data_IF_811718767741
#
_entry.id   IF_811718767741
#
_cell.length_a   1.000
_cell.length_b   1.000
_cell.length_c   1.000
_cell.angle_alpha   90.00
_cell.angle_beta   90.00
_cell.angle_gamma   90.00
#
_symmetry.space_group_name_H-M   'P 1'
#
loop_
_entity.id
_entity.type
_entity.pdbx_description
1 polymer ?
#
# COMPACT_ATOMS: atom_id res chain seq x y z
N UNK A 1 16.17 -2.36 6.88
CA UNK A 1 14.89 -2.17 5.79
C UNK A 1 15.32 -2.05 4.71
N UNK A 2 15.60 -2.35 3.50
CA UNK A 2 16.14 -1.49 2.14
C UNK A 2 15.62 -0.53 1.68
N UNK A 3 16.58 0.18 1.03
CA UNK A 3 16.37 1.82 0.80
C UNK A 3 14.72 1.70 -0.33
N UNK A 4 15.25 0.94 -1.46
CA UNK A 4 13.58 0.83 -2.70
C UNK A 4 12.70 0.56 -1.50
N UNK A 5 12.31 -0.34 -0.48
CA UNK A 5 11.03 -0.49 -0.19
C UNK A 5 10.78 0.62 0.57
N UNK A 6 11.17 1.25 1.11
CA UNK A 6 11.21 2.45 1.87
C UNK A 6 10.37 3.61 0.44
N UNK A 7 10.96 3.94 -0.54
CA UNK A 7 10.59 4.45 -1.71
C UNK A 7 9.31 3.98 -1.78
N UNK A 8 9.22 2.67 -2.61
CA UNK A 8 7.93 2.21 -2.70
C UNK A 8 6.97 2.49 -1.79
N UNK A 9 6.96 2.64 -0.33
CA UNK A 9 5.93 2.53 0.26
C UNK A 9 5.38 3.91 0.42
N UNK A 10 6.50 5.17 0.35
CA UNK A 10 6.55 6.52 0.05
C UNK A 10 5.16 6.73 -0.99
N UNK A 11 5.98 6.26 -2.57
CA UNK A 11 5.07 6.54 -3.13
C UNK A 11 3.74 5.83 -3.59
N UNK A 12 3.96 4.89 -2.86
CA UNK A 12 1.92 3.97 -2.70
C UNK A 12 1.18 4.71 -1.45
N UNK A 13 1.98 5.54 -0.75
CA UNK A 13 1.47 6.43 0.55
C UNK A 13 0.81 7.79 -0.49
N UNK A 14 1.72 8.03 -0.99
CA UNK A 14 1.03 9.33 -2.03
C UNK A 14 0.08 9.21 -2.60
N UNK A 15 -0.12 7.65 -3.34
CA UNK A 15 -1.30 7.64 -4.48
C UNK A 15 -2.67 7.19 -3.86
N UNK A 16 -2.43 6.96 -2.85
CA UNK A 16 -3.64 6.13 -2.18
C UNK A 16 -4.21 7.25 -1.05
N UNK A 17 -3.30 8.42 -0.84
CA UNK A 17 -3.82 9.06 0.49
C UNK A 17 -3.34 8.46 1.62
N UNK A 18 -2.54 7.84 2.07
CA UNK A 18 -2.45 6.93 3.23
C UNK A 18 -0.96 7.10 3.71
N UNK A 19 -0.51 7.14 5.11
CA UNK A 19 0.73 7.23 5.71
C UNK A 19 1.72 6.10 5.44
N UNK A 20 2.69 6.27 5.53
CA UNK A 20 3.89 4.97 5.14
C UNK A 20 3.72 4.02 6.53
N UNK A 21 3.34 4.39 8.08
CA UNK A 21 2.64 4.05 8.95
C UNK A 21 1.71 2.88 9.11
N UNK A 22 0.53 3.36 8.39
CA UNK A 22 -0.48 2.63 7.86
C UNK A 22 -0.21 1.41 6.87
N UNK A 23 0.86 1.72 5.75
CA UNK A 23 1.26 0.56 5.08
C UNK A 23 1.61 -0.19 5.87
N UNK A 24 2.34 -0.45 6.67
CA UNK A 24 3.34 -1.12 7.36
C UNK A 24 2.73 -1.53 8.64
N UNK A 25 1.73 -1.16 8.84
CA UNK A 25 0.67 -1.24 9.95
C UNK A 25 -0.10 -2.46 9.97
N UNK A 26 -1.12 -3.15 11.30
CA UNK A 26 -2.01 -4.21 11.34
C UNK A 26 -3.29 -3.71 10.18
N UNK A 27 -3.64 -2.58 9.96
CA UNK A 27 -5.22 -1.53 9.54
C UNK A 27 -5.25 -2.97 8.17
N UNK A 28 -6.75 -3.26 8.55
CA UNK A 28 -7.38 -4.03 7.49
C UNK A 28 -8.41 -2.94 6.80
N UNK A 29 -8.53 -1.36 6.93
CA UNK A 29 -9.10 -0.70 6.11
C UNK A 29 -8.90 -0.51 4.68
N UNK A 30 -9.83 -0.68 3.57
CA UNK A 30 -9.82 -1.24 2.22
C UNK A 30 -8.51 -0.24 1.50
N UNK A 31 -8.28 0.94 1.89
CA UNK A 31 -7.24 1.80 1.35
C UNK A 31 -6.02 1.58 1.47
N UNK A 32 -5.79 0.95 2.89
CA UNK A 32 -4.26 0.39 3.50
C UNK A 32 -3.96 -0.81 3.06
N UNK A 33 -5.10 -1.89 2.32
CA UNK A 33 -4.61 -3.33 2.05
C UNK A 33 -4.56 -2.89 0.46
N UNK A 34 -5.18 -1.60 -0.32
CA UNK A 34 -5.22 -1.23 -1.39
C UNK A 34 -3.78 -1.07 -1.52
N UNK A 35 -3.12 -0.01 -0.60
CA UNK A 35 -1.78 0.70 -1.05
C UNK A 35 -0.48 -0.43 -0.69
N UNK A 36 -0.86 -1.14 0.26
CA UNK A 36 0.17 -2.61 0.48
C UNK A 36 -0.02 -3.62 -0.83
N UNK A 37 -1.03 -3.86 -1.68
CA UNK A 37 -1.22 -3.98 -2.54
C UNK A 37 -0.21 -4.01 -3.74
N UNK A 38 -0.19 -2.62 -3.76
CA UNK A 38 0.43 -2.01 -5.01
C UNK A 38 2.04 -2.26 -4.76
N UNK A 39 2.35 -2.10 -2.99
CA UNK A 39 3.85 -1.97 -2.73
C UNK A 39 4.09 -3.39 -3.30
N UNK A 40 3.70 -4.24 -2.22
CA UNK A 40 4.06 -5.94 -3.16
C UNK A 40 4.07 -6.14 -4.75
N UNK A 41 2.83 -5.34 -5.38
CA UNK A 41 2.95 -5.93 -6.84
C UNK A 41 4.30 -5.18 -7.75
N UNK A 42 4.78 -3.73 -6.76
CA UNK A 42 6.10 -3.34 -7.28
C UNK A 42 7.15 -3.77 -7.06
N UNK A 43 7.31 -4.19 -5.99
CA UNK A 43 8.42 -4.85 -5.17
C UNK A 43 8.52 -6.47 -6.26
N UNK A 44 7.63 -6.59 -6.51
CA UNK A 44 7.54 -8.46 -7.37
C UNK A 44 7.51 -8.17 -8.91
N UNK A 45 7.10 -6.71 -9.35
CA UNK A 45 7.94 -6.46 -10.61
C UNK A 45 9.44 -6.59 -10.57
N UNK A 46 9.90 -6.06 -9.63
CA UNK A 46 11.42 -5.50 -9.56
C UNK A 46 12.18 -6.83 -9.12
N UNK A 47 11.42 -8.03 -8.83
CA UNK A 47 12.34 -9.30 -9.15
C UNK A 47 12.47 -10.03 -7.43
N UNK A 48 11.99 -9.29 -6.08
CA UNK A 48 12.44 -9.31 -5.27
C UNK A 48 11.63 -10.81 -4.77
N UNK A 49 12.14 -11.84 -3.86
CA UNK A 49 11.38 -12.84 -3.64
C UNK A 49 9.56 -12.67 -2.55
N UNK A 50 9.06 -13.32 -2.84
CA UNK A 50 7.52 -13.29 -1.71
C UNK A 50 7.85 -13.22 -0.30
N UNK A 51 9.18 -14.10 -0.13
CA UNK A 51 9.54 -14.10 1.13
C UNK A 51 10.29 -13.04 1.98
N UNK A 52 11.34 -12.46 1.19
CA UNK A 52 12.09 -11.16 1.21
C UNK A 52 10.50 -9.97 1.25
N UNK A 53 9.62 -9.77 0.40
CA UNK A 53 8.56 -8.74 0.76
C UNK A 53 8.16 -8.32 1.67
N UNK A 54 7.57 -10.39 2.34
CA UNK A 54 6.93 -10.22 3.90
C UNK A 54 7.63 -10.12 4.55
N UNK A 55 8.89 -10.47 4.48
CA UNK A 55 10.05 -10.22 5.89
C UNK A 55 9.77 -8.35 5.84
N UNK A 56 10.60 -7.78 4.76
CA UNK A 56 9.97 -6.00 5.14
C UNK A 56 8.76 -5.34 5.15
N UNK A 57 7.77 -6.58 5.08
CA UNK A 57 6.24 -5.70 5.10
C UNK A 57 5.73 -6.22 6.44
N UNK A 58 6.52 -6.94 7.46
CA UNK A 58 6.24 -7.96 8.32
C UNK A 58 4.76 -8.67 8.04
N UNK A 59 5.10 -9.41 7.04
CA UNK A 59 3.23 -9.67 6.50
C UNK A 59 3.66 -11.27 6.25
N UNK A 60 3.26 -12.62 6.28
CA UNK A 60 3.08 -14.29 5.70
C UNK A 60 3.58 -13.76 3.76
N UNK A 61 4.83 -14.73 3.86
CA UNK A 61 4.72 -15.00 2.03
C UNK A 61 3.41 -15.11 1.51
N UNK A 62 2.25 -16.12 1.90
CA UNK A 62 0.97 -16.40 1.62
C UNK A 62 0.32 -15.29 1.14
N UNK A 63 0.26 -14.14 1.89
CA UNK A 63 -0.26 -13.12 1.82
C UNK A 63 -0.43 -12.01 0.32
N UNK A 64 1.49 -12.34 0.37
CA UNK A 64 2.37 -12.12 -0.90
C UNK A 64 2.03 -12.45 -2.06
N UNK A 65 1.77 -13.97 -1.94
CA UNK A 65 1.10 -14.55 -3.41
C UNK A 65 -0.11 -14.56 -3.20
N UNK A 66 -1.13 -14.67 -2.40
CA UNK A 66 -2.78 -13.82 -3.21
C UNK A 66 -2.52 -12.43 -3.67
N UNK A 67 -2.04 -11.20 -3.35
CA UNK A 67 -1.88 -10.14 -3.91
C UNK A 67 -1.17 -10.13 -5.49
N UNK A 68 -0.25 -10.86 -5.56
CA UNK A 68 0.31 -10.78 -6.55
C UNK A 68 0.05 -11.48 -7.40
N UNK A 69 -0.68 -13.51 -7.26
CA UNK A 69 -1.17 -13.86 -8.38
C UNK A 69 -3.12 -13.60 -8.91
N UNK A 70 -3.41 -12.90 -8.16
CA UNK A 70 -4.43 -12.13 -8.42
C UNK A 70 -4.73 -11.12 -9.35
N UNK A 71 -5.21 -11.12 -10.47
CA UNK A 71 -5.33 -10.26 -11.88
C UNK A 71 -6.36 -9.33 -12.21
N UNK A 72 -7.45 -9.72 -10.97
CA UNK A 72 -8.41 -8.49 -11.49
C UNK A 72 -7.66 -7.09 -10.70
N UNK A 73 -7.60 -6.25 -11.53
CA UNK A 73 -7.40 -4.44 -11.07
C UNK A 73 -8.66 -3.92 -10.40
N UNK A 74 -7.55 -3.85 -8.79
CA UNK A 74 -8.10 -3.77 -7.83
C UNK A 74 -8.16 -1.79 -8.25
N UNK A 75 -8.94 -1.47 -8.98
CA UNK A 75 -8.90 0.38 -9.44
C UNK A 75 -8.03 0.98 -9.85
N UNK A 76 -8.24 2.14 -10.73
CA UNK A 76 -7.50 2.77 -10.88
C UNK A 76 -5.24 2.99 -10.69
N UNK A 77 -5.15 1.91 -9.97
CA UNK A 77 -4.01 2.09 -9.78
C UNK A 77 -3.17 0.94 -10.22
N UNK A 78 -4.00 0.19 -10.86
CA UNK A 78 -3.70 -1.15 -11.58
C UNK A 78 -2.96 -1.00 -12.92
N UNK A 79 -3.81 0.03 -13.36
CA UNK A 79 -3.09 0.53 -14.59
C UNK A 79 -2.53 1.34 -15.23
N UNK A 80 -1.36 0.65 -15.02
CA UNK A 80 0.47 0.69 -15.65
C UNK A 80 1.17 1.45 -14.72
N UNK A 81 2.56 1.08 -15.14
CA UNK A 81 3.14 2.12 -14.02
C UNK A 81 3.61 3.77 -15.03
N UNK A 82 2.39 4.01 -14.01
CA UNK A 82 2.98 5.63 -14.82
C UNK A 82 3.75 6.28 -13.98
N UNK A 83 5.18 6.23 -14.26
CA UNK A 83 5.93 6.61 -13.18
C UNK A 83 5.94 8.48 -13.49
N UNK A 84 4.89 9.03 -14.13
CA UNK A 84 4.46 10.37 -14.18
C UNK A 84 3.12 11.13 -14.44
N UNK A 85 1.77 10.31 -13.80
CA UNK A 85 0.57 11.07 -13.65
C UNK A 85 -0.04 10.80 -12.24
N UNK A 86 0.39 12.55 -11.61
CA UNK A 86 0.20 12.36 -10.16
C UNK A 86 -1.67 13.04 -10.49
N UNK A 87 -2.41 12.85 -9.75
CA UNK A 87 -3.47 13.95 -9.61
C UNK A 87 -3.20 13.76 -7.84
N UNK A 88 -3.02 15.21 -7.59
CA UNK A 88 -3.63 16.11 -6.48
C UNK A 88 -3.23 15.57 -5.17
N UNK A 89 -2.35 15.80 -4.65
CA UNK A 89 -2.67 16.07 -2.99
C UNK A 89 -3.38 17.52 -2.77
N UNK A 90 -5.15 16.76 -2.15
CA UNK A 90 -5.53 18.28 -1.41
C UNK A 90 -5.77 17.22 -0.41
N UNK A 91 -5.47 17.55 0.75
CA UNK A 91 -6.23 17.62 2.22
C UNK A 91 -6.34 16.70 2.81
N UNK A 92 -5.88 15.82 3.87
CA UNK A 92 -6.47 15.23 5.07
C UNK A 92 -5.47 15.96 5.94
N UNK A 93 -5.05 16.67 6.13
CA UNK A 93 -4.51 17.39 7.41
C UNK A 93 -5.07 16.55 8.51
N UNK A 94 -4.98 16.71 10.04
CA UNK A 94 -5.41 16.38 11.48
C UNK A 94 -6.97 16.32 11.56
N UNK A 95 -8.44 15.51 11.42
CA UNK A 95 -9.23 16.05 12.63
C UNK A 95 -9.12 14.76 13.41
N UNK A 96 -9.39 14.68 14.65
CA UNK A 96 -10.03 14.92 15.95
C UNK A 96 -11.33 14.44 15.83
N UNK A 97 -11.37 13.61 16.81
CA UNK A 97 -12.56 13.29 17.43
C UNK A 97 -13.43 12.30 17.54
N UNK A 98 -13.56 11.18 18.09
CA UNK A 98 -14.44 10.48 19.44
C UNK A 98 -15.67 11.42 19.25
N UNK A 99 -16.23 10.42 19.08
CA UNK A 99 -18.07 10.18 19.55
C UNK A 99 -18.92 8.88 19.30
N UNK A 100 -18.50 7.89 20.28
CA UNK A 100 -19.43 7.56 21.06
C UNK A 100 -20.69 7.32 20.42
N UNK A 101 -21.38 6.63 20.43
CA UNK A 101 -22.85 5.72 20.94
C UNK A 101 -23.96 6.87 21.47
N UNK A 102 -25.07 6.86 20.58
CA UNK A 102 -26.53 6.60 21.16
C UNK A 102 -27.03 7.76 20.03
N UNK A 103 -28.36 7.50 20.07
CA UNK A 103 -29.75 6.88 20.55
C UNK A 103 -30.85 6.75 19.47
#
# INVERSE_FOLDING_TARGET
MTPRVQQYAREAAEWHGVEVGDILGRSRKLLHCEARAAVMRWLRRDGFSTVQIGAWLNRDHSTVVYWTKHKRPTRRCDRAPTYFAKPVVEAVGPLARLNTCGA
#
